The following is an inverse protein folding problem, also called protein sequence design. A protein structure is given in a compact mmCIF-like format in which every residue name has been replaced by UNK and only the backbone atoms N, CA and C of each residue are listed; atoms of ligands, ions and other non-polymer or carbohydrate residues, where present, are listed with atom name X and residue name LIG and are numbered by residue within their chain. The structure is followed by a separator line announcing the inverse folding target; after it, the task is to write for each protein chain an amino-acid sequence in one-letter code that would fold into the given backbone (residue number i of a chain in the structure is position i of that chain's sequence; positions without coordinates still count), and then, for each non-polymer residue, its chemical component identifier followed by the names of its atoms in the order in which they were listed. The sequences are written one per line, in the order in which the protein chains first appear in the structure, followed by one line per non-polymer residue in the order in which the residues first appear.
data_IF_607432742334
#
_entry.id   IF_607432742334
#
_cell.length_a   1.000
_cell.length_b   1.000
_cell.length_c   1.000
_cell.angle_alpha   90.00
_cell.angle_beta   90.00
_cell.angle_gamma   90.00
#
_symmetry.space_group_name_H-M   'P 1'
#
loop_
_entity.id
_entity.type
_entity.pdbx_description
1 polymer ?
#
# COMPACT_ATOMS: atom_id res chain seq x y z
N UNK A 1 -16.78 1.34 24.62
CA UNK A 1 -15.65 1.68 23.27
C UNK A 1 -15.96 2.48 22.40
N UNK A 2 -14.88 3.33 22.13
CA UNK A 2 -15.20 4.37 21.31
C UNK A 2 -14.77 4.21 20.18
N UNK A 3 -15.46 4.25 18.75
CA UNK A 3 -15.08 3.73 17.99
C UNK A 3 -14.55 5.26 17.22
N UNK A 4 -12.93 5.36 17.08
CA UNK A 4 -12.13 6.13 16.50
C UNK A 4 -12.27 5.78 15.12
N UNK A 5 -12.63 7.33 14.67
CA UNK A 5 -12.96 7.00 13.08
C UNK A 5 -11.82 8.24 12.57
N UNK A 6 -10.86 7.38 11.65
CA UNK A 6 -10.33 8.09 10.81
C UNK A 6 -10.57 8.67 9.77
N UNK A 7 -11.06 10.33 9.03
CA UNK A 7 -11.64 9.97 7.62
C UNK A 7 -10.47 10.73 6.65
N UNK A 8 -10.53 9.78 5.93
CA UNK A 8 -9.51 10.61 4.91
C UNK A 8 -10.44 11.02 4.04
N UNK A 9 -10.57 12.20 3.30
CA UNK A 9 -11.54 13.06 1.90
C UNK A 9 -10.03 13.17 1.27
N UNK A 10 -10.89 12.73 0.14
CA UNK A 10 -9.66 13.36 -1.10
C UNK A 10 -10.56 14.41 -1.76
N UNK A 11 -10.15 15.48 -2.44
CA UNK A 11 -10.85 16.19 -3.52
C UNK A 11 -9.95 16.22 -4.50
N UNK A 12 -10.31 16.24 -5.77
CA UNK A 12 -9.85 16.11 -6.90
C UNK A 12 -9.23 18.07 -7.49
N UNK A 13 -8.15 18.66 -7.46
CA UNK A 13 -8.23 19.81 -7.89
C UNK A 13 -7.48 19.35 -9.48
N UNK A 14 -8.50 19.84 -10.16
CA UNK A 14 -7.96 20.05 -12.02
C UNK A 14 -7.05 20.92 -11.98
N UNK A 15 -5.91 21.26 -11.82
CA UNK A 15 -5.44 21.79 -12.69
C UNK A 15 -5.30 21.63 -13.97
N UNK A 16 -4.90 22.11 -15.20
CA UNK A 16 -5.53 22.21 -16.61
C UNK A 16 -4.56 20.98 -17.84
N UNK A 17 -3.61 20.54 -16.71
CA UNK A 17 -3.08 19.46 -17.28
C UNK A 17 -4.03 18.01 -17.52
N UNK A 18 -3.82 17.72 -18.88
CA UNK A 18 -5.52 16.60 -19.49
C UNK A 18 -4.85 16.04 -18.29
N UNK A 19 -6.46 14.48 -17.56
CA UNK A 19 -6.19 14.03 -17.44
C UNK A 19 -5.57 12.54 -18.03
N UNK A 20 -5.76 12.38 -19.15
CA UNK A 20 -4.95 11.78 -19.56
C UNK A 20 -3.16 11.72 -19.63
N UNK A 21 -2.51 12.84 -19.61
CA UNK A 21 -1.21 12.90 -19.44
C UNK A 21 -0.70 12.36 -18.03
N UNK A 22 -1.54 12.75 -16.91
CA UNK A 22 -1.16 12.16 -16.16
C UNK A 22 -1.20 10.63 -15.42
N UNK A 23 -1.91 10.42 -15.69
CA UNK A 23 -2.38 8.88 -16.11
C UNK A 23 -1.00 7.80 -16.72
N UNK A 24 -1.05 8.80 -17.97
CA UNK A 24 0.14 8.14 -18.67
C UNK A 24 1.91 8.08 -17.98
N UNK A 25 1.91 9.25 -16.99
CA UNK A 25 2.90 9.75 -16.01
C UNK A 25 3.23 8.75 -14.76
N UNK A 26 1.76 8.07 -14.31
CA UNK A 26 2.00 7.31 -13.38
C UNK A 26 2.03 6.43 -14.10
N UNK A 27 1.59 5.83 -14.95
CA UNK A 27 1.52 4.28 -15.52
C UNK A 27 3.09 4.50 -15.60
N UNK A 28 4.06 5.28 -15.94
CA UNK A 28 5.59 5.02 -16.46
C UNK A 28 6.13 5.21 -15.02
N UNK A 29 5.77 5.86 -13.95
CA UNK A 29 6.25 5.75 -12.64
C UNK A 29 6.01 4.28 -12.06
N UNK A 30 5.03 3.86 -11.87
CA UNK A 30 4.60 2.55 -11.70
C UNK A 30 5.44 1.41 -12.11
N UNK A 31 5.42 1.42 -13.82
CA UNK A 31 6.25 0.33 -14.42
C UNK A 31 7.84 0.91 -14.27
N UNK A 32 8.06 2.05 -13.89
CA UNK A 32 9.56 2.20 -14.16
C UNK A 32 10.06 1.89 -12.68
N UNK A 33 9.54 1.71 -11.85
CA UNK A 33 9.75 1.42 -10.42
C UNK A 33 9.67 0.09 -10.21
N UNK A 34 8.65 -0.62 -11.07
CA UNK A 34 9.06 -2.16 -10.75
C UNK A 34 9.59 -2.62 -11.22
N UNK A 35 10.40 -2.41 -12.53
CA UNK A 35 11.66 -2.66 -13.40
C UNK A 35 12.62 -1.97 -12.86
N UNK A 36 13.10 -0.93 -12.26
CA UNK A 36 13.90 -0.60 -11.32
C UNK A 36 14.38 -1.01 -9.91
N UNK A 37 13.21 -1.68 -9.70
CA UNK A 37 13.46 -2.38 -8.11
C UNK A 37 13.93 -3.82 -8.54
N UNK A 38 14.22 -4.26 -9.26
CA UNK A 38 14.83 -5.41 -9.07
C UNK A 38 16.23 -5.21 -8.56
N UNK A 39 16.93 -4.99 -8.67
CA UNK A 39 18.08 -4.25 -7.62
C UNK A 39 17.73 -4.06 -6.35
N UNK A 40 17.05 -3.53 -6.19
CA UNK A 40 16.20 -3.19 -4.80
C UNK A 40 15.80 -4.38 -3.73
N UNK A 41 15.13 -5.54 -4.88
CA UNK A 41 14.59 -6.46 -4.10
C UNK A 41 15.31 -7.30 -3.95
N UNK A 42 16.98 -7.72 -4.92
CA UNK A 42 17.86 -8.05 -4.53
C UNK A 42 18.57 -7.79 -2.95
N UNK A 43 18.44 -6.67 -2.79
CA UNK A 43 19.56 -6.07 -2.07
C UNK A 43 18.39 -6.33 -0.36
N UNK A 44 17.18 -6.04 -0.27
CA UNK A 44 16.16 -6.15 0.72
C UNK A 44 16.24 -7.74 0.82
N UNK A 45 16.04 -8.72 -0.07
CA UNK A 45 16.27 -9.92 0.27
C UNK A 45 17.80 -10.41 0.94
N UNK A 46 18.81 -9.87 0.89
CA UNK A 46 19.95 -9.54 1.53
C UNK A 46 19.51 -9.09 2.69
N UNK A 47 19.48 -8.17 3.16
CA UNK A 47 19.30 -7.48 4.37
C UNK A 47 18.15 -8.03 5.32
N UNK A 48 17.02 -8.87 4.73
CA UNK A 48 16.05 -9.64 5.32
C UNK A 48 16.79 -10.97 5.69
N UNK A 49 17.92 -11.14 5.37
CA UNK A 49 19.03 -12.43 5.79
C UNK A 49 19.15 -12.33 6.88
N UNK A 50 19.85 -10.87 7.51
CA UNK A 50 19.98 -10.44 8.43
C UNK A 50 19.34 -10.05 9.93
N UNK A 51 18.26 -9.03 9.23
CA UNK A 51 17.41 -8.38 9.97
C UNK A 51 15.99 -8.32 9.21
N UNK A 52 15.36 -8.94 9.25
CA UNK A 52 13.97 -9.12 9.07
C UNK A 52 13.02 -7.94 9.26
N UNK A 53 13.31 -6.78 10.43
CA UNK A 53 12.78 -6.12 10.68
C UNK A 53 13.16 -4.70 9.64
N UNK A 54 14.69 -4.60 9.40
CA UNK A 54 15.13 -3.34 8.66
C UNK A 54 14.44 -3.77 7.36
N UNK A 55 14.37 -4.97 6.92
CA UNK A 55 14.28 -5.16 5.73
C UNK A 55 12.48 -4.37 5.62
N UNK A 56 11.71 -5.21 6.03
CA UNK A 56 10.17 -4.59 6.47
C UNK A 56 9.84 -3.11 6.24
N UNK A 57 10.89 -2.82 7.14
CA UNK A 57 10.89 -1.08 7.22
C UNK A 57 11.23 -0.19 6.59
N UNK A 58 12.07 -1.19 5.52
CA UNK A 58 12.71 -0.13 4.38
C UNK A 58 12.33 -0.53 3.33
N UNK A 59 11.58 -1.35 3.15
CA UNK A 59 10.56 -1.84 2.14
C UNK A 59 9.09 -1.27 2.04
N UNK A 60 8.62 -0.90 3.18
CA UNK A 60 7.69 0.07 3.83
C UNK A 60 8.05 1.34 3.23
N UNK A 61 9.25 2.26 3.31
CA UNK A 61 9.56 3.31 3.51
C UNK A 61 9.80 3.71 2.15
N UNK A 62 10.05 2.65 0.96
CA UNK A 62 10.62 2.70 -0.20
C UNK A 62 8.93 2.69 -1.01
N UNK A 63 7.80 1.98 -0.51
CA UNK A 63 6.98 1.78 -1.21
C UNK A 63 5.79 3.08 -1.10
N UNK A 64 6.13 3.29 0.54
CA UNK A 64 5.40 4.83 0.45
C UNK A 64 6.31 6.18 -0.20
N UNK A 65 7.40 6.37 -0.29
CA UNK A 65 8.13 6.86 -1.39
C UNK A 65 7.19 7.43 -2.84
N UNK A 66 7.48 6.01 -3.32
CA UNK A 66 6.60 5.55 -4.76
C UNK A 66 5.02 6.50 -4.65
N UNK A 67 4.38 6.39 -3.85
CA UNK A 67 2.94 6.33 -3.48
C UNK A 67 3.02 7.70 -3.19
N UNK A 68 3.65 8.22 -2.49
CA UNK A 68 3.82 10.27 -2.21
C UNK A 68 4.13 10.53 -3.91
N UNK A 69 4.81 9.95 -4.48
CA UNK A 69 5.66 10.47 -5.57
C UNK A 69 4.30 10.08 -6.74
N UNK A 70 3.72 9.25 -6.81
CA UNK A 70 2.25 8.59 -7.39
C UNK A 70 1.26 9.74 -7.07
N UNK A 71 0.61 10.11 -5.43
CA UNK A 71 -0.28 11.13 -5.57
C UNK A 71 0.00 12.54 -5.39
N UNK A 72 0.71 13.51 -6.14
CA UNK A 72 1.49 14.40 -6.42
C UNK A 72 1.50 14.33 -7.64
N UNK A 73 1.90 13.52 -8.57
CA UNK A 73 1.48 13.45 -10.03
C UNK A 73 -0.11 13.47 -10.61
N UNK A 74 -0.82 12.70 -9.18
CA UNK A 74 -2.36 13.09 -9.63
C UNK A 74 -3.09 14.27 -9.32
N UNK A 75 -1.86 14.76 -8.99
CA UNK A 75 -2.38 16.51 -8.09
C UNK A 75 -3.48 16.66 -7.10
N UNK A 76 -3.54 15.21 -6.33
CA UNK A 76 -4.76 15.15 -5.08
C UNK A 76 -4.77 15.97 -4.23
N UNK A 77 -5.68 16.60 -3.53
CA UNK A 77 -5.90 17.60 -2.59
C UNK A 77 -6.05 16.41 -1.28
N UNK A 78 -5.24 15.93 -0.36
CA UNK A 78 -5.50 15.00 0.69
C UNK A 78 -5.69 15.54 1.99
N UNK A 79 -7.05 15.45 2.27
CA UNK A 79 -7.46 16.00 3.99
C UNK A 79 -7.69 15.23 4.93
N UNK A 80 -6.53 14.68 5.88
CA UNK A 80 -6.43 13.60 6.81
C UNK A 80 -7.61 14.31 8.40
N UNK A 81 -8.69 13.87 8.42
CA UNK A 81 -9.02 13.86 9.80
C UNK A 81 -8.80 12.82 10.85
N UNK A 82 -8.56 13.12 11.84
CA UNK A 82 -8.54 12.44 12.83
C UNK A 82 -7.70 11.36 13.02
N UNK A 83 -6.34 11.28 12.28
CA UNK A 83 -4.94 10.99 12.38
C UNK A 83 -4.24 10.48 14.15
N UNK A 84 -4.31 11.62 14.53
CA UNK A 84 -4.28 11.41 15.68
C UNK A 84 -5.17 10.63 16.77
N UNK A 85 -6.13 10.12 16.29
CA UNK A 85 -6.59 9.08 16.93
C UNK A 85 -6.45 7.36 16.77
N UNK A 86 -4.88 7.63 16.04
CA UNK A 86 -4.71 5.92 15.17
C UNK A 86 -3.89 5.41 16.03
N UNK A 87 -3.50 4.48 17.13
CA UNK A 87 -3.08 4.18 18.18
C UNK A 87 -1.75 3.76 17.49
N UNK A 88 -0.56 4.01 18.05
CA UNK A 88 0.77 3.86 17.93
C UNK A 88 1.61 2.49 18.72
N UNK A 89 1.11 2.30 19.96
CA UNK A 89 1.64 1.21 20.68
C UNK A 89 0.87 -0.20 20.97
N UNK A 90 0.01 -0.39 19.70
CA UNK A 90 -0.76 -1.37 19.63
C UNK A 90 -1.05 -2.14 18.01
N UNK A 91 -1.10 -3.02 17.86
CA UNK A 91 -2.13 -3.42 16.78
C UNK A 91 -3.18 -3.17 16.61
N UNK A 92 -3.35 -2.65 15.16
CA UNK A 92 -4.66 -1.91 14.83
C UNK A 92 -5.13 -2.16 13.62
N UNK A 93 -6.39 -3.03 13.47
CA UNK A 93 -7.21 -3.27 12.38
C UNK A 93 -7.40 -2.24 11.36
N UNK A 94 -7.45 -1.76 10.57
CA UNK A 94 -7.80 -0.97 9.72
C UNK A 94 -8.74 -1.34 8.74
N UNK A 95 -10.12 -0.82 9.17
CA UNK A 95 -11.35 -1.48 8.07
C UNK A 95 -11.57 0.08 7.48
N UNK A 96 -12.08 0.07 6.15
CA UNK A 96 -12.49 1.12 5.38
C UNK A 96 -13.38 0.89 4.58
N UNK A 97 -14.20 1.37 4.05
CA UNK A 97 -14.98 1.52 2.75
C UNK A 97 -14.24 2.03 1.84
N UNK A 98 -13.50 0.60 0.89
CA UNK A 98 -12.80 0.42 -0.26
C UNK A 98 -13.33 0.96 -1.66
N UNK A 99 -13.11 1.66 -2.40
CA UNK A 99 -13.88 2.11 -3.66
C UNK A 99 -12.92 2.41 -4.91
N UNK A 100 -11.51 2.68 -4.78
CA UNK A 100 -10.63 2.59 -5.39
C UNK A 100 -9.10 2.14 -5.33
N UNK A 101 -8.35 1.92 -5.98
CA UNK A 101 -6.87 2.38 -5.86
C UNK A 101 -6.07 2.85 -5.22
N UNK A 102 -7.01 4.13 -5.24
CA UNK A 102 -6.32 5.05 -4.39
C UNK A 102 -5.82 5.30 -3.07
N UNK A 103 -7.28 4.30 -2.61
CA UNK A 103 -7.59 4.37 -1.08
C UNK A 103 -6.52 3.55 -0.68
N UNK A 104 -5.56 2.22 -1.14
CA UNK A 104 -4.86 1.78 -1.07
C UNK A 104 -3.25 2.53 -0.54
N UNK A 105 -3.35 3.53 -1.72
CA UNK A 105 -1.79 4.44 -1.89
C UNK A 105 -1.57 5.51 -0.66
N UNK A 106 -3.13 5.90 -0.50
CA UNK A 106 -3.46 6.94 0.52
C UNK A 106 -3.44 6.37 1.80
N UNK A 107 -3.33 5.34 2.48
CA UNK A 107 -3.58 4.61 3.85
C UNK A 107 -2.16 3.77 3.75
N UNK A 108 -1.54 3.45 2.53
CA UNK A 108 -0.17 3.18 2.91
C UNK A 108 0.83 4.54 3.48
N UNK A 109 0.56 5.61 2.75
CA UNK A 109 1.25 6.93 2.96
C UNK A 109 1.47 7.69 4.35
N UNK A 110 -0.23 7.18 4.96
CA UNK A 110 -0.48 7.58 6.34
C UNK A 110 0.39 6.78 7.63
N UNK A 111 0.22 5.04 7.14
CA UNK A 111 0.55 4.06 8.16
C UNK A 111 1.77 4.29 8.49
N UNK A 112 2.31 4.90 10.13
CA UNK A 112 3.20 4.52 10.68
C UNK A 112 3.74 3.92 10.72
N UNK A 113 3.55 2.39 10.63
CA UNK A 113 4.43 1.41 11.00
C UNK A 113 4.03 0.53 9.63
N UNK A 114 4.72 -1.30 10.36
CA UNK A 114 4.03 -2.17 8.87
C UNK A 114 3.00 -2.35 9.12
N UNK A 115 2.22 -2.49 7.70
CA UNK A 115 1.25 -2.75 7.95
C UNK A 115 0.57 -3.62 6.47
N UNK A 116 0.23 -5.08 6.87
CA UNK A 116 -0.38 -5.69 5.35
C UNK A 116 -1.95 -5.44 5.24
N UNK A 117 -1.97 -5.96 3.89
CA UNK A 117 -3.28 -5.56 3.32
C UNK A 117 -3.81 -7.22 2.87
N UNK A 118 -5.03 -7.42 2.59
CA UNK A 118 -5.76 -8.46 2.30
C UNK A 118 -5.85 -8.03 0.67
N UNK A 119 -5.50 -8.61 -0.18
CA UNK A 119 -5.21 -8.27 -2.06
C UNK A 119 -6.02 -9.62 -2.27
N UNK A 120 -6.37 -9.37 -2.89
CA UNK A 120 -6.97 -10.73 -4.57
C UNK A 120 -5.58 -11.25 -4.64
N UNK A 121 -6.45 -12.89 -4.78
CA UNK A 121 -5.63 -13.71 -5.04
C UNK A 121 -5.26 -13.63 -6.62
N UNK A 122 -5.39 -13.16 -7.16
CA UNK A 122 -5.10 -12.54 -8.88
C UNK A 122 -3.95 -11.74 -8.84
N UNK A 123 -3.73 -11.06 -8.35
CA UNK A 123 -2.61 -10.46 -8.22
C UNK A 123 -1.50 -11.06 -7.44
N UNK A 124 -1.76 -12.50 -7.02
CA UNK A 124 -0.36 -13.13 -6.73
C UNK A 124 0.53 -13.85 -7.80
N UNK A 125 0.08 -13.85 -9.26
CA UNK A 125 1.05 -14.13 -10.22
C UNK A 125 1.64 -13.09 -10.80
N UNK A 126 1.17 -11.73 -10.25
CA UNK A 126 1.93 -10.60 -11.09
C UNK A 126 3.41 -10.40 -11.08
N UNK A 127 4.45 -10.32 -11.17
CA UNK A 127 5.89 -10.48 -10.83
C UNK A 127 6.03 -9.54 -10.38
N UNK A 128 7.37 -9.15 -9.60
CA UNK A 128 7.80 -7.97 -9.14
C UNK A 128 6.79 -7.31 -8.03
N UNK A 129 5.25 -6.95 -8.48
CA UNK A 129 4.65 -6.26 -7.89
C UNK A 129 3.72 -7.28 -6.59
N UNK A 130 4.04 -8.62 -6.63
CA UNK A 130 3.63 -9.99 -5.89
C UNK A 130 4.88 -9.74 -4.64
N UNK A 131 6.04 -9.37 -5.22
CA UNK A 131 7.13 -9.62 -4.49
C UNK A 131 7.19 -8.32 -3.29
N UNK A 132 6.62 -7.03 -3.45
CA UNK A 132 6.36 -5.58 -3.01
C UNK A 132 5.82 -6.30 -1.97
N UNK A 133 4.16 -6.97 -2.51
CA UNK A 133 3.23 -7.20 -1.63
C UNK A 133 3.63 -8.05 -0.43
N UNK A 134 4.14 -9.02 -0.54
CA UNK A 134 4.52 -10.22 0.54
C UNK A 134 5.92 -9.22 1.04
N UNK A 135 6.90 -8.60 0.86
CA UNK A 135 7.84 -8.19 1.71
C UNK A 135 6.63 -6.69 2.70
N UNK A 136 5.54 -6.46 2.46
CA UNK A 136 4.72 -5.70 3.07
C UNK A 136 4.17 -6.56 3.85
N UNK A 137 4.25 -7.83 3.63
CA UNK A 137 3.13 -9.07 4.37
C UNK A 137 1.23 -9.06 4.37
N UNK A 138 1.68 -8.68 2.55
CA UNK A 138 -0.09 -8.88 2.11
C UNK A 138 -0.29 -10.07 1.83
N UNK A 139 -1.24 -10.22 2.34
CA UNK A 139 -2.22 -11.81 2.44
C UNK A 139 -3.09 -11.80 1.22
N UNK A 140 -2.78 -12.98 0.10
CA UNK A 140 -3.90 -13.49 -0.96
C UNK A 140 -5.06 -13.95 -0.66
N UNK A 141 -6.40 -13.63 -0.93
CA UNK A 141 -7.69 -14.35 -0.77
C UNK A 141 -7.83 -14.37 -1.35
N UNK A 142 -8.05 -15.74 -1.72
CA UNK A 142 -9.04 -16.51 -2.55
C UNK A 142 -10.69 -16.43 -2.23
N UNK A 143 -11.23 -15.31 -3.00
CA UNK A 143 -13.04 -14.94 -2.89
C UNK A 143 -13.81 -16.24 -3.25
N UNK A 144 -13.39 -17.41 -3.78
CA UNK A 144 -14.09 -18.09 -4.41
C UNK A 144 -14.22 -19.66 -3.26
N UNK A 145 -13.06 -19.35 -2.63
CA UNK A 145 -12.87 -20.36 -1.80
C UNK A 145 -13.07 -20.09 -0.31
N UNK A 146 -14.23 -20.15 0.46
CA UNK A 146 -14.48 -19.42 1.63
C UNK A 146 -13.32 -20.08 2.69
N UNK A 147 -13.16 -21.50 2.57
CA UNK A 147 -12.44 -22.03 3.90
C UNK A 147 -10.84 -21.62 3.40
N UNK A 148 -10.80 -21.38 2.17
CA UNK A 148 -9.08 -20.96 2.10
C UNK A 148 -9.02 -19.70 2.55
N UNK A 149 -10.02 -18.95 2.34
CA UNK A 149 -10.26 -17.60 3.05
C UNK A 149 -10.09 -17.19 4.41
N UNK A 150 -11.15 -18.00 4.79
CA UNK A 150 -10.81 -17.69 6.58
C UNK A 150 -9.72 -18.49 7.27
N UNK A 151 -9.13 -19.77 6.25
CA UNK A 151 -7.92 -20.04 6.75
C UNK A 151 -6.59 -18.65 6.80
N UNK A 152 -7.03 -18.08 5.55
CA UNK A 152 -5.48 -16.89 5.43
C UNK A 152 -5.99 -16.00 6.17
N UNK A 153 -7.40 -15.52 6.97
CA UNK A 153 -7.10 -14.34 7.52
C UNK A 153 -7.02 -15.36 9.59
N UNK A 154 -7.40 -15.81 9.66
CA UNK A 154 -6.71 -17.08 10.91
C UNK A 154 -5.38 -16.71 10.90
N UNK A 155 -4.20 -17.02 9.62
CA UNK A 155 -3.08 -16.90 9.78
C UNK A 155 -2.10 -15.40 9.70
N UNK A 156 -3.25 -14.57 9.98
CA UNK A 156 -2.43 -13.33 10.07
C UNK A 156 -2.18 -12.45 11.11
#
# INVERSE_FOLDING_TARGET
MAQQVCLVRYTKRYRKVSVMFRFILVCIVVVGFLILSIPILLVEWVIGKFNRRAKDISSLRIVQAVFRCVLKITGSDIQIIGHENVPHDTAVLYIGNHRSFFDILLTYVLCPDLTGYVAKKEMEPIPLLSNWMKYLHCLFLDRTDIKAGMKTILTA
#
